data_IF_357366950660
#
_entry.id   IF_357366950660
#
_cell.length_a   1.000
_cell.length_b   1.000
_cell.length_c   1.000
_cell.angle_alpha   90.00
_cell.angle_beta   90.00
_cell.angle_gamma   90.00
#
_symmetry.space_group_name_H-M   'P 1'
#
loop_
_entity.id
_entity.type
_entity.pdbx_description
1 polymer ?
#
# COMPACT_ATOMS: atom_id res chain seq x y z
N UNK A 1 -61.19 -25.59 -23.11
CA UNK A 1 -59.69 -25.70 -22.20
C UNK A 1 -58.84 -25.02 -22.64
N UNK A 2 -58.97 -23.45 -22.25
CA UNK A 2 -57.71 -22.22 -22.13
C UNK A 2 -56.61 -22.59 -20.87
N UNK A 3 -55.35 -22.89 -21.63
CA UNK A 3 -54.25 -22.69 -20.91
C UNK A 3 -53.33 -21.65 -21.60
N UNK A 4 -53.30 -20.55 -20.81
CA UNK A 4 -52.65 -19.51 -20.52
C UNK A 4 -51.33 -19.57 -19.65
N UNK A 5 -50.35 -19.62 -20.50
CA UNK A 5 -48.91 -20.27 -19.80
C UNK A 5 -48.59 -18.82 -19.70
N UNK A 6 -48.59 -18.41 -18.09
CA UNK A 6 -47.41 -16.93 -18.01
C UNK A 6 -46.27 -17.39 -17.28
N UNK A 7 -45.41 -16.99 -18.29
CA UNK A 7 -44.26 -16.81 -18.19
C UNK A 7 -43.82 -15.99 -17.74
N UNK A 8 -43.72 -15.46 -16.33
CA UNK A 8 -43.25 -14.83 -15.49
C UNK A 8 -41.32 -14.64 -15.79
N UNK A 9 -40.63 -14.05 -16.83
CA UNK A 9 -39.61 -13.49 -16.96
C UNK A 9 -39.19 -12.69 -15.66
N UNK A 10 -38.83 -13.06 -14.71
CA UNK A 10 -37.63 -12.51 -13.69
C UNK A 10 -36.44 -11.46 -14.29
N UNK A 11 -36.71 -10.31 -14.90
CA UNK A 11 -35.58 -9.90 -15.34
C UNK A 11 -34.54 -9.67 -14.46
N UNK A 12 -33.19 -10.43 -14.48
CA UNK A 12 -32.19 -9.68 -13.87
C UNK A 12 -31.40 -8.41 -14.32
N UNK A 13 -32.24 -7.37 -13.45
CA UNK A 13 -31.48 -6.42 -14.10
C UNK A 13 -30.11 -6.27 -13.74
N UNK A 14 -29.73 -5.91 -15.22
CA UNK A 14 -27.90 -6.27 -15.05
C UNK A 14 -27.52 -4.77 -14.20
N UNK A 15 -26.48 -5.91 -13.22
CA UNK A 15 -25.93 -4.93 -12.51
C UNK A 15 -25.36 -3.51 -13.00
N UNK A 16 -25.71 -2.70 -12.80
CA UNK A 16 -25.28 -1.41 -13.96
C UNK A 16 -23.70 -1.01 -13.01
N UNK A 17 -23.08 -1.19 -14.23
CA UNK A 17 -21.45 -1.00 -13.54
C UNK A 17 -21.50 0.52 -14.50
N UNK A 18 -20.55 0.84 -13.06
CA UNK A 18 -19.48 2.44 -13.41
C UNK A 18 -18.28 1.93 -13.87
N UNK A 19 -17.25 3.45 -13.37
CA UNK A 19 -15.64 2.75 -13.34
C UNK A 19 -15.22 3.49 -12.05
N UNK A 20 -14.19 3.12 -11.66
CA UNK A 20 -13.19 3.89 -10.77
C UNK A 20 -11.92 4.73 -11.25
N UNK A 21 -11.61 5.70 -11.58
CA UNK A 21 -10.11 5.66 -11.93
C UNK A 21 -9.26 6.61 -10.56
N UNK A 22 -8.41 5.99 -10.36
CA UNK A 22 -7.66 6.14 -9.13
C UNK A 22 -6.05 7.06 -9.53
N UNK A 23 -5.44 7.34 -8.84
CA UNK A 23 -4.35 8.33 -9.00
C UNK A 23 -3.62 8.48 -7.61
N UNK A 24 -2.75 7.83 -7.43
CA UNK A 24 -1.84 7.96 -6.45
C UNK A 24 -0.05 8.70 -6.25
N UNK A 25 0.01 9.22 -5.16
CA UNK A 25 1.40 10.23 -5.12
C UNK A 25 1.82 9.62 -3.63
N UNK A 26 3.25 10.18 -3.92
CA UNK A 26 3.63 9.99 -2.53
C UNK A 26 4.36 11.05 -2.18
N UNK A 27 4.53 12.08 -1.23
CA UNK A 27 4.56 13.31 -0.82
C UNK A 27 4.62 14.36 -1.99
N UNK A 28 3.34 14.83 -2.05
CA UNK A 28 2.84 15.35 -3.62
C UNK A 28 3.03 14.68 -5.31
N UNK A 29 4.09 13.75 -5.10
CA UNK A 29 4.77 13.44 -6.73
C UNK A 29 3.85 12.15 -7.15
N UNK A 30 3.55 11.86 -8.66
CA UNK A 30 3.39 11.08 -8.95
C UNK A 30 3.56 9.54 -8.62
N UNK A 31 3.24 8.81 -8.42
CA UNK A 31 3.90 7.52 -7.41
C UNK A 31 3.12 5.98 -8.11
N UNK A 32 3.34 5.14 -8.26
CA UNK A 32 2.80 3.58 -8.45
C UNK A 32 1.96 3.20 -7.19
N UNK A 33 0.33 2.59 -7.31
CA UNK A 33 -0.33 2.27 -6.85
C UNK A 33 -1.23 0.93 -6.84
N UNK A 34 -1.50 0.04 -6.57
CA UNK A 34 -2.45 -0.80 -6.98
C UNK A 34 -3.86 -0.40 -5.67
N UNK A 35 -4.96 -1.30 -6.45
CA UNK A 35 -6.38 -0.63 -6.02
C UNK A 35 -7.08 -2.39 -5.84
N UNK A 36 -8.02 -2.48 -4.48
CA UNK A 36 -9.02 -3.57 -4.49
C UNK A 36 -10.05 -2.63 -4.09
N UNK A 37 -11.44 -2.83 -4.91
CA UNK A 37 -12.55 -2.48 -4.44
C UNK A 37 -13.96 -3.46 -4.48
N UNK A 38 -14.07 -3.02 -2.86
CA UNK A 38 -15.23 -4.33 -2.14
C UNK A 38 -16.11 -3.55 -2.13
N UNK A 39 -17.28 -4.68 -2.01
CA UNK A 39 -18.84 -4.21 -2.26
C UNK A 39 -19.49 -5.08 -1.33
N UNK A 40 -20.27 -4.57 -0.17
CA UNK A 40 -21.01 -5.54 0.66
C UNK A 40 -20.11 -7.45 1.30
N UNK A 41 -18.42 -6.76 1.43
CA UNK A 41 -17.58 -7.46 2.10
C UNK A 41 -17.06 -8.12 0.78
N UNK A 42 -17.01 -8.13 -0.58
CA UNK A 42 -16.83 -9.31 -1.25
C UNK A 42 -15.72 -8.20 -2.23
N UNK A 43 -14.47 -8.90 -2.68
CA UNK A 43 -13.71 -8.03 -3.65
C UNK A 43 -15.14 -8.24 -5.21
N UNK A 44 -14.82 -7.12 -5.50
CA UNK A 44 -15.75 -6.81 -6.79
C UNK A 44 -14.93 -6.25 -8.52
N UNK A 45 -13.23 -5.83 -7.63
CA UNK A 45 -12.22 -5.60 -8.64
C UNK A 45 -10.81 -4.85 -8.06
N UNK A 46 -10.20 -4.94 -8.92
CA UNK A 46 -8.21 -4.87 -8.55
C UNK A 46 -7.86 -4.36 -9.92
N UNK A 47 -6.65 -3.76 -9.51
CA UNK A 47 -5.32 -3.78 -10.38
C UNK A 47 -4.55 -2.23 -9.84
N UNK A 48 -4.13 -2.01 -11.54
CA UNK A 48 -3.17 -1.10 -10.91
C UNK A 48 -4.09 0.49 -11.28
N UNK A 49 -3.29 1.40 -10.20
CA UNK A 49 -3.89 2.56 -10.43
C UNK A 49 -3.88 3.78 -12.01
N UNK A 50 -2.77 3.36 -12.69
CA UNK A 50 -2.58 3.41 -14.14
C UNK A 50 -3.90 3.19 -15.24
N UNK A 51 -4.68 2.18 -14.35
CA UNK A 51 -6.00 1.94 -15.11
C UNK A 51 -7.24 2.14 -14.63
N UNK A 52 -8.05 2.38 -15.26
CA UNK A 52 -9.94 2.57 -14.82
C UNK A 52 -9.64 0.97 -14.38
N UNK A 53 -10.63 0.78 -13.43
CA UNK A 53 -11.47 -0.15 -12.87
C UNK A 53 -13.10 -0.29 -13.02
N UNK A 54 -13.75 -1.16 -13.04
CA UNK A 54 -15.24 -1.52 -13.38
C UNK A 54 -15.79 -2.34 -12.24
N UNK A 55 -16.60 -1.36 -11.66
CA UNK A 55 -17.13 -1.84 -10.41
C UNK A 55 -18.97 -1.74 -10.35
N UNK A 56 -19.58 -2.48 -9.82
CA UNK A 56 -21.19 -2.42 -10.00
C UNK A 56 -21.09 -0.79 -9.00
N UNK A 57 -22.14 0.16 -9.50
CA UNK A 57 -22.90 1.01 -9.18
C UNK A 57 -23.37 0.28 -7.80
N UNK A 58 -23.01 0.89 -6.67
CA UNK A 58 -23.52 1.51 -5.16
C UNK A 58 -22.39 2.17 -4.61
N UNK A 59 -22.24 1.76 -3.74
CA UNK A 59 -21.30 2.52 -2.04
C UNK A 59 -20.38 0.85 -2.31
N UNK A 60 -18.89 1.68 -2.20
CA UNK A 60 -18.14 0.66 -2.21
C UNK A 60 -17.21 1.36 -1.10
N UNK A 61 -16.44 0.02 -0.74
CA UNK A 61 -14.98 -0.10 0.07
C UNK A 61 -14.06 0.47 -0.63
N UNK A 62 -12.89 1.47 -1.15
CA UNK A 62 -11.55 1.06 -2.24
C UNK A 62 -10.44 0.93 -1.08
N UNK A 63 -9.60 0.05 -1.42
CA UNK A 63 -8.60 0.01 -0.82
C UNK A 63 -7.48 0.21 -1.73
N UNK A 64 -6.24 1.39 -1.32
CA UNK A 64 -5.35 1.63 -2.31
C UNK A 64 -4.05 1.59 -1.97
N UNK A 65 -3.14 1.14 -2.04
CA UNK A 65 -2.04 0.30 -1.17
C UNK A 65 -0.45 1.31 -2.52
N UNK A 66 0.56 1.46 -1.84
CA UNK A 66 1.59 2.10 -2.31
C UNK A 66 2.79 1.24 -2.77
N UNK A 67 3.29 1.39 -4.32
CA UNK A 67 4.01 -0.37 -4.02
C UNK A 67 5.77 0.24 -4.39
N UNK A 68 6.26 -0.17 -3.49
CA UNK A 68 7.76 0.00 -3.46
C UNK A 68 8.09 0.53 -2.33
N UNK A 69 7.37 0.92 -1.67
CA UNK A 69 7.36 0.98 -0.03
C UNK A 69 7.46 -0.24 1.04
N UNK A 70 8.45 -0.04 1.71
CA UNK A 70 8.99 -1.55 2.46
C UNK A 70 7.84 -1.91 3.87
N UNK A 71 7.05 -1.17 4.06
CA UNK A 71 5.75 -1.13 5.05
C UNK A 71 4.71 -1.36 4.38
N UNK A 72 4.52 -1.57 3.06
CA UNK A 72 3.46 -1.60 2.31
C UNK A 72 2.40 -1.09 2.73
N UNK A 73 2.09 0.37 2.71
CA UNK A 73 1.01 1.31 3.14
C UNK A 73 0.02 1.28 2.52
N UNK A 74 -1.34 1.04 2.84
CA UNK A 74 -2.94 1.45 2.01
C UNK A 74 -3.73 2.47 2.82
N UNK A 75 -4.67 3.09 2.40
CA UNK A 75 -5.28 3.99 3.20
C UNK A 75 -7.07 3.34 2.14
N UNK A 76 -8.01 2.91 2.66
CA UNK A 76 -9.27 2.79 2.62
C UNK A 76 -10.12 4.34 2.10
N UNK A 77 -10.62 4.08 1.17
CA UNK A 77 -11.96 5.22 1.28
C UNK A 77 -13.31 4.94 0.61
N UNK A 78 -13.96 5.22 1.36
CA UNK A 78 -15.78 4.74 0.46
C UNK A 78 -15.78 5.89 -0.47
N UNK A 79 -16.83 5.28 -1.46
CA UNK A 79 -16.68 5.47 -3.33
C UNK A 79 -18.25 5.01 -3.46
N UNK A 80 -18.90 6.01 -3.84
CA UNK A 80 -20.21 5.77 -4.64
C UNK A 80 -19.78 6.39 -5.60
N UNK A 81 -20.23 4.25 -6.62
CA UNK A 81 -19.94 3.95 -7.68
C UNK A 81 -21.13 4.53 -8.52
N UNK A 82 -21.28 5.40 -9.71
CA UNK A 82 -22.37 5.20 -10.32
C UNK A 82 -22.39 4.93 -11.82
N UNK A 83 -23.89 4.23 -12.42
CA UNK A 83 -23.87 3.81 -13.37
C UNK A 83 -23.62 4.33 -14.61
N UNK A 84 -22.41 3.85 -15.25
CA UNK A 84 -22.40 4.98 -16.92
C UNK A 84 -20.92 6.02 -16.37
N UNK A 85 -21.18 6.11 -14.68
CA UNK A 85 -19.77 7.34 -15.05
C UNK A 85 -18.59 6.76 -14.37
N UNK A 86 -17.65 7.46 -14.28
CA UNK A 86 -16.09 7.17 -13.69
C UNK A 86 -15.99 8.44 -12.31
N UNK A 87 -15.65 7.57 -11.18
CA UNK A 87 -15.26 8.16 -10.04
C UNK A 87 -14.39 8.12 -9.75
N UNK A 88 -13.59 9.25 -9.94
CA UNK A 88 -12.09 9.96 -9.71
C UNK A 88 -11.60 9.70 -7.96
N UNK A 89 -10.86 8.64 -7.69
CA UNK A 89 -10.03 9.21 -6.36
C UNK A 89 -8.95 9.27 -6.54
N UNK A 90 -8.38 9.86 -5.48
CA UNK A 90 -6.70 10.36 -5.35
C UNK A 90 -6.12 10.35 -3.82
N UNK A 91 -4.94 9.62 -3.74
CA UNK A 91 -4.74 9.42 -2.27
C UNK A 91 -3.09 9.53 -2.23
N UNK A 92 -2.97 10.18 -1.44
CA UNK A 92 -1.52 10.55 -1.07
C UNK A 92 -1.11 9.82 -0.20
N UNK A 93 0.39 9.37 -0.27
CA UNK A 93 1.04 8.52 0.96
C UNK A 93 2.13 9.50 1.34
N UNK A 94 2.46 9.85 2.38
CA UNK A 94 3.49 10.55 3.26
C UNK A 94 4.50 9.28 3.46
N UNK A 95 5.48 9.63 2.92
CA UNK A 95 6.80 8.74 3.28
C UNK A 95 8.31 9.26 3.52
N UNK A 96 9.20 8.69 3.97
CA UNK A 96 10.32 9.08 3.88
C UNK A 96 11.05 7.85 3.82
N UNK A 97 12.31 8.24 3.40
CA UNK A 97 13.29 6.84 2.99
C UNK A 97 14.81 6.96 4.53
N UNK A 98 14.71 6.01 4.31
CA UNK A 98 15.76 5.20 5.33
C UNK A 98 16.90 4.66 4.88
N UNK A 99 17.94 5.15 5.05
CA UNK A 99 19.05 3.98 4.43
C UNK A 99 20.19 3.58 5.91
N UNK A 100 20.42 2.35 5.90
CA UNK A 100 21.13 1.62 7.07
C UNK A 100 22.36 1.46 6.59
N UNK A 101 23.69 2.15 7.46
CA UNK A 101 24.81 1.49 6.73
C UNK A 101 25.61 0.92 8.11
N UNK A 102 26.16 -0.27 7.72
CA UNK A 102 26.76 -1.13 8.70
C UNK A 102 28.98 -0.90 8.40
N UNK A 103 29.18 0.08 9.26
CA UNK A 103 30.59 0.80 9.43
C UNK A 103 31.71 -0.20 10.52
N UNK A 104 32.52 -1.12 9.91
CA UNK A 104 33.58 -1.97 10.20
C UNK A 104 34.91 -1.77 10.08
N UNK A 105 35.53 -1.95 11.14
CA UNK A 105 37.05 -1.55 11.09
C UNK A 105 37.57 -3.43 10.76
N UNK A 106 37.14 -4.37 11.18
CA UNK A 106 37.28 -5.59 10.67
C UNK A 106 36.80 -6.57 9.29
N UNK A 107 37.51 -7.66 9.62
CA UNK A 107 36.78 -8.38 8.58
C UNK A 107 35.14 -8.07 8.10
N UNK A 108 34.53 -8.41 6.98
CA UNK A 108 33.32 -8.06 6.26
C UNK A 108 33.17 -9.32 7.05
N UNK A 109 31.79 -9.20 8.16
CA UNK A 109 30.53 -9.96 8.66
C UNK A 109 29.57 -9.99 7.67
N UNK A 110 28.75 -10.72 7.32
CA UNK A 110 27.26 -10.78 7.28
C UNK A 110 26.61 -9.87 8.04
N UNK A 111 26.47 -8.98 7.91
CA UNK A 111 25.19 -7.76 8.44
C UNK A 111 24.12 -7.95 8.03
N UNK A 112 23.36 -8.00 9.20
CA UNK A 112 21.86 -8.06 8.78
C UNK A 112 20.92 -6.82 9.67
N UNK A 113 20.34 -6.19 8.64
CA UNK A 113 19.33 -4.90 9.59
C UNK A 113 18.08 -5.27 9.24
N UNK A 114 17.11 -4.75 10.17
CA UNK A 114 16.04 -5.24 10.87
C UNK A 114 14.96 -3.97 11.08
N UNK A 115 13.83 -3.84 10.06
CA UNK A 115 13.46 -2.63 10.81
C UNK A 115 11.96 -3.36 11.24
N UNK A 116 11.52 -2.20 12.52
CA UNK A 116 10.17 -2.81 13.14
C UNK A 116 9.67 -1.63 13.59
N UNK A 117 8.41 -1.80 13.78
CA UNK A 117 7.63 -0.77 13.93
C UNK A 117 6.88 -1.20 15.07
N UNK A 118 6.51 -0.44 16.14
CA UNK A 118 6.28 -1.35 17.69
C UNK A 118 6.96 -2.81 17.95
N UNK A 119 5.97 -3.48 18.09
CA UNK A 119 6.67 -4.90 18.21
C UNK A 119 7.10 -6.09 17.05
N UNK A 120 6.17 -5.05 15.74
CA UNK A 120 6.45 -6.10 14.64
C UNK A 120 7.38 -5.22 13.87
N UNK A 121 7.91 -6.91 13.05
CA UNK A 121 9.11 -6.91 11.95
C UNK A 121 8.23 -6.71 10.95
N UNK A 122 9.21 -5.38 10.01
CA UNK A 122 8.21 -4.42 8.71
C UNK A 122 8.84 -5.18 7.87
N UNK A 123 10.45 -5.39 7.81
CA UNK A 123 11.56 -5.89 7.02
C UNK A 123 12.79 -6.18 7.20
N UNK A 124 13.50 -6.65 5.88
CA UNK A 124 15.17 -6.37 6.49
C UNK A 124 15.92 -5.18 5.07
N UNK A 125 17.03 -4.85 5.72
CA UNK A 125 17.35 -4.27 5.04
C UNK A 125 18.89 -4.27 4.52
N UNK A 126 19.84 -4.58 3.26
CA UNK A 126 20.97 -4.44 3.17
C UNK A 126 21.54 -3.70 3.53
N UNK A 127 22.72 -3.31 4.25
CA UNK A 127 23.66 -2.17 4.12
C UNK A 127 23.60 -1.18 3.15
N UNK A 128 23.68 -0.32 3.14
CA UNK A 128 23.72 0.70 2.44
C UNK A 128 22.34 0.83 1.12
N UNK A 129 21.39 0.07 0.91
CA UNK A 129 19.99 0.02 0.34
C UNK A 129 19.18 1.01 1.19
N UNK A 130 18.80 1.78 0.37
CA UNK A 130 17.87 2.94 1.02
C UNK A 130 15.97 2.42 0.59
N UNK A 131 15.23 2.38 1.84
CA UNK A 131 13.75 2.09 1.31
C UNK A 131 12.83 3.09 1.87
N UNK A 132 11.90 3.19 1.14
CA UNK A 132 10.35 3.88 1.11
C UNK A 132 9.93 3.49 2.54
N UNK A 133 9.18 4.36 3.59
CA UNK A 133 8.54 4.16 4.64
C UNK A 133 7.83 4.78 4.89
N UNK A 134 6.10 4.90 5.40
CA UNK A 134 5.24 5.32 6.12
C UNK A 134 5.43 6.40 7.06
N UNK A 135 5.61 7.37 7.35
CA UNK A 135 5.78 8.32 8.15
C UNK A 135 5.91 7.86 9.57
N UNK A 136 6.60 8.28 11.02
CA UNK A 136 6.48 7.77 12.18
C UNK A 136 7.77 7.12 12.57
N UNK A 137 7.29 6.35 13.48
CA UNK A 137 8.25 5.74 14.56
C UNK A 137 8.69 4.26 14.36
N UNK A 138 10.12 4.35 14.45
CA UNK A 138 10.99 2.59 13.82
C UNK A 138 11.31 2.34 14.70
N UNK A 139 12.10 1.03 14.99
CA UNK A 139 13.05 0.72 15.80
C UNK A 139 13.83 -0.16 14.72
N UNK A 140 15.43 0.36 14.29
CA UNK A 140 15.90 -0.36 13.85
C UNK A 140 16.68 -1.72 14.39
N UNK A 141 17.29 -2.22 13.92
CA UNK A 141 18.11 -3.27 15.04
C UNK A 141 18.80 -3.73 13.69
N UNK A 142 20.42 -3.75 14.08
CA UNK A 142 21.37 -4.16 12.99
C UNK A 142 22.00 -5.26 13.84
N UNK A 143 22.31 -6.40 13.22
CA UNK A 143 22.99 -7.19 13.70
C UNK A 143 24.05 -7.82 13.04
N UNK A 144 25.38 -7.53 13.97
CA UNK A 144 27.00 -8.18 13.13
C UNK A 144 27.80 -9.10 13.85
N UNK A 145 28.02 -10.43 13.70
CA UNK A 145 29.07 -11.06 14.56
C UNK A 145 28.82 -11.84 15.49
N UNK A 146 27.19 -11.59 16.09
CA UNK A 146 26.75 -12.10 16.95
C UNK A 146 26.72 -10.63 17.78
N UNK A 147 26.81 -9.38 17.53
CA UNK A 147 26.51 -8.18 18.14
C UNK A 147 25.12 -7.78 17.91
N UNK A 148 24.74 -6.70 18.75
CA UNK A 148 23.54 -6.47 18.38
C UNK A 148 23.40 -4.51 18.46
N UNK A 149 23.05 -3.93 17.41
CA UNK A 149 22.61 -2.63 17.31
C UNK A 149 21.25 -2.17 17.67
N UNK A 150 20.68 -1.08 18.68
CA UNK A 150 19.61 -0.54 18.30
C UNK A 150 19.29 0.81 18.01
N UNK A 151 18.52 1.29 16.81
CA UNK A 151 18.35 2.44 16.73
C UNK A 151 16.73 3.06 16.35
N UNK A 152 16.28 4.07 16.78
CA UNK A 152 15.38 4.64 17.30
C UNK A 152 15.15 5.60 16.34
N UNK A 153 14.22 5.51 14.82
CA UNK A 153 14.34 6.26 14.00
C UNK A 153 12.72 7.25 13.95
N UNK A 154 12.83 8.74 13.54
CA UNK A 154 11.65 9.09 13.45
C UNK A 154 11.67 9.53 12.22
N UNK A 155 10.45 8.73 11.44
CA UNK A 155 10.58 9.31 9.79
C UNK A 155 9.67 10.43 9.52
N UNK A 156 9.85 11.31 8.82
CA UNK A 156 9.15 12.79 8.37
C UNK A 156 9.20 12.44 6.70
N UNK A 157 7.54 12.99 6.33
CA UNK A 157 7.49 13.06 4.52
C UNK A 157 8.71 14.15 4.37
N UNK A 158 8.62 13.14 3.05
CA UNK A 158 10.61 13.52 1.90
C UNK A 158 11.47 13.50 2.80
N UNK A 159 11.42 13.08 4.41
CA UNK A 159 12.94 12.83 5.01
C UNK A 159 13.54 12.05 4.19
N UNK A 160 14.99 11.83 3.90
CA UNK A 160 15.79 10.95 3.85
C UNK A 160 16.71 10.73 4.49
N UNK A 161 16.63 9.88 5.82
CA UNK A 161 17.74 9.37 7.25
C UNK A 161 18.95 8.61 7.04
N UNK A 162 19.91 8.47 7.08
CA UNK A 162 20.54 8.06 7.64
C UNK A 162 21.17 7.53 8.90
N UNK A 163 21.49 5.93 9.07
CA UNK A 163 21.13 5.23 9.96
C UNK A 163 22.76 4.44 9.86
N UNK A 164 24.12 5.48 10.69
CA UNK A 164 25.44 4.63 10.47
C UNK A 164 25.87 4.27 11.94
N UNK A 165 25.98 2.35 11.84
CA UNK A 165 25.60 1.18 12.91
C UNK A 165 27.17 0.72 12.87
N UNK A 166 27.94 1.26 13.69
CA UNK A 166 29.80 0.93 14.31
C UNK A 166 29.43 -0.10 14.85
N UNK A 167 30.53 -1.08 14.54
CA UNK A 167 30.92 -2.09 15.05
C UNK A 167 32.40 -2.25 15.18
#
# INVERSE_FOLDING_TARGET
>A
MLGVSLFCGAGAAEAQSGQIRCSVTENGSPARGTIVVEQNGREVGGGSCSAVVSAPAGRCKVTVRLVGALDNPSKSVDVTVSAGKTSPISVDFQTGVLEVRIETKGPRGTGIVTVNRGSKRIGTLGSGVAAHLSTGRYEVVVRLGGEERRYSVDLRAGQRRLVRAQF
#
